data_IF_061109993160
#
_entry.id   IF_061109993160
#
_cell.length_a   1.000
_cell.length_b   1.000
_cell.length_c   1.000
_cell.angle_alpha   90.00
_cell.angle_beta   90.00
_cell.angle_gamma   90.00
#
_symmetry.space_group_name_H-M   'P 1'
#
loop_
_entity.id
_entity.type
_entity.pdbx_description
1 polymer ?
#
# COMPACT_ATOMS: atom_id res chain seq x y z
N UNK A 1 -44.89 -13.49 -9.45
CA UNK A 1 -43.52 -13.83 -9.19
C UNK A 1 -43.18 -14.24 -10.38
N UNK A 2 -42.65 -13.23 -11.40
CA UNK A 2 -42.62 -13.37 -12.71
C UNK A 2 -41.94 -14.76 -13.15
N UNK A 3 -42.05 -15.81 -13.81
CA UNK A 3 -40.58 -16.48 -15.05
C UNK A 3 -39.51 -15.42 -14.80
N UNK A 4 -39.57 -14.64 -15.40
CA UNK A 4 -38.23 -14.01 -15.55
C UNK A 4 -37.23 -13.60 -14.64
N UNK A 5 -38.06 -13.20 -13.37
CA UNK A 5 -37.78 -12.98 -12.52
C UNK A 5 -36.82 -14.17 -11.73
N UNK A 6 -37.17 -15.37 -11.79
CA UNK A 6 -36.88 -16.66 -11.23
C UNK A 6 -35.57 -17.03 -12.10
N UNK A 7 -35.79 -16.92 -13.56
CA UNK A 7 -34.67 -16.94 -14.27
C UNK A 7 -33.41 -15.98 -14.07
N UNK A 8 -33.35 -14.48 -13.77
CA UNK A 8 -32.68 -14.02 -13.76
C UNK A 8 -31.75 -14.38 -12.00
N UNK A 9 -32.59 -14.60 -11.17
CA UNK A 9 -32.32 -15.60 -9.80
C UNK A 9 -31.65 -16.30 -10.03
N UNK A 10 -31.79 -17.67 -10.91
CA UNK A 10 -31.18 -18.86 -10.90
C UNK A 10 -30.40 -18.46 -12.03
N UNK A 11 -29.93 -17.33 -12.60
CA UNK A 11 -28.80 -16.99 -13.60
C UNK A 11 -27.85 -16.01 -12.25
N UNK A 12 -27.70 -15.79 -11.30
CA UNK A 12 -27.04 -15.31 -10.15
C UNK A 12 -26.67 -16.35 -9.69
N UNK A 13 -27.32 -17.36 -9.21
CA UNK A 13 -27.29 -18.71 -8.19
C UNK A 13 -25.85 -19.80 -9.50
N UNK A 14 -26.49 -19.42 -10.48
CA UNK A 14 -25.52 -20.48 -11.37
C UNK A 14 -24.24 -19.80 -12.08
N UNK A 15 -24.25 -18.22 -11.73
CA UNK A 15 -22.90 -17.71 -12.38
C UNK A 15 -21.90 -17.26 -10.67
N UNK A 16 -22.70 -17.81 -9.75
CA UNK A 16 -21.97 -18.13 -8.57
C UNK A 16 -20.88 -19.33 -8.46
N UNK A 17 -19.54 -18.89 -9.04
CA UNK A 17 -18.21 -20.06 -9.16
C UNK A 17 -17.35 -20.15 -7.43
N UNK A 18 -17.21 -20.98 -7.07
CA UNK A 18 -16.29 -21.57 -6.01
C UNK A 18 -15.33 -20.26 -5.98
N UNK A 19 -14.68 -19.95 -6.98
CA UNK A 19 -13.95 -18.99 -7.28
C UNK A 19 -13.97 -17.86 -6.61
N UNK A 20 -15.34 -17.08 -6.84
CA UNK A 20 -15.75 -16.20 -6.73
C UNK A 20 -16.36 -16.26 -5.18
N UNK A 21 -17.29 -17.23 -4.36
CA UNK A 21 -16.90 -17.74 -2.97
C UNK A 21 -15.66 -17.24 -2.41
N UNK A 22 -14.95 -17.63 -2.69
CA UNK A 22 -13.03 -17.46 -1.89
C UNK A 22 -13.06 -16.20 -2.26
N UNK A 23 -13.04 -15.50 -3.40
CA UNK A 23 -12.21 -13.86 -3.05
C UNK A 23 -13.20 -13.46 -2.68
N UNK A 24 -14.52 -13.57 -2.05
CA UNK A 24 -15.43 -12.73 -1.81
C UNK A 24 -15.09 -13.08 -0.07
N UNK A 25 -14.75 -14.37 0.52
CA UNK A 25 -13.96 -14.87 1.90
C UNK A 25 -12.98 -13.74 2.01
N UNK A 26 -11.92 -13.79 1.28
CA UNK A 26 -10.59 -13.07 1.27
C UNK A 26 -10.85 -11.77 1.83
N UNK A 27 -11.45 -11.07 0.51
CA UNK A 27 -12.21 -9.54 0.87
C UNK A 27 -12.87 -9.24 2.45
N UNK A 28 -13.59 -10.04 2.79
CA UNK A 28 -14.24 -10.50 3.99
C UNK A 28 -13.14 -10.15 5.28
N UNK A 29 -12.32 -11.29 4.68
CA UNK A 29 -10.90 -11.40 5.59
C UNK A 29 -9.93 -10.03 5.70
N UNK A 30 -9.87 -9.18 5.07
CA UNK A 30 -9.69 -8.26 4.71
C UNK A 30 -10.12 -7.09 5.48
N UNK A 31 -11.14 -7.35 5.55
CA UNK A 31 -12.11 -6.23 6.22
C UNK A 31 -11.71 -6.22 7.34
N UNK A 32 -11.97 -7.78 8.08
CA UNK A 32 -11.91 -8.31 9.19
C UNK A 32 -10.53 -7.73 10.15
N UNK A 33 -9.47 -7.80 9.16
CA UNK A 33 -8.32 -7.48 9.65
C UNK A 33 -7.94 -6.06 9.71
N UNK A 34 -8.59 -4.74 8.72
CA UNK A 34 -8.71 -3.77 8.87
C UNK A 34 -9.58 -3.41 10.36
N UNK A 35 -10.78 -3.56 10.38
CA UNK A 35 -11.47 -3.57 11.60
C UNK A 35 -11.26 -3.97 12.94
N UNK A 36 -10.47 -5.32 13.35
CA UNK A 36 -10.19 -5.35 14.20
C UNK A 36 -8.72 -5.06 15.23
N UNK A 37 -8.23 -5.52 13.57
CA UNK A 37 -6.50 -4.97 14.14
C UNK A 37 -6.14 -3.65 13.00
N UNK A 38 -6.76 -2.99 13.07
CA UNK A 38 -6.54 -1.88 12.65
C UNK A 38 -5.50 -1.45 11.79
N UNK A 39 -5.28 -2.39 10.71
CA UNK A 39 -3.99 -2.83 9.85
C UNK A 39 -4.55 -1.89 8.78
N UNK A 40 -3.79 -1.10 8.58
CA UNK A 40 -4.20 -0.39 7.31
C UNK A 40 -5.42 0.54 7.17
N UNK A 41 -6.54 0.57 7.66
CA UNK A 41 -7.92 0.65 7.43
C UNK A 41 -8.26 1.32 6.70
N UNK A 42 -7.41 2.64 6.22
CA UNK A 42 -7.50 3.84 5.42
C UNK A 42 -7.84 3.16 3.58
N UNK A 43 -7.19 1.96 3.66
CA UNK A 43 -6.69 1.06 2.01
C UNK A 43 -7.68 -0.31 2.16
N UNK A 44 -6.76 -1.25 3.30
CA UNK A 44 -7.55 -2.42 3.31
C UNK A 44 -9.15 -2.26 3.45
N UNK A 45 -9.63 -1.73 3.75
CA UNK A 45 -11.35 -2.08 3.31
C UNK A 45 -11.93 -1.05 2.81
N UNK A 46 -11.53 -0.24 1.48
CA UNK A 46 -11.65 0.25 0.22
C UNK A 46 -12.08 -1.53 -0.36
N UNK A 47 -10.48 -1.90 -0.06
CA UNK A 47 -9.93 -3.03 -1.00
C UNK A 47 -10.74 -4.42 -0.90
N UNK A 48 -10.91 -4.32 0.61
CA UNK A 48 -12.23 -5.66 0.90
C UNK A 48 -13.64 -5.33 -0.11
N UNK A 49 -13.52 -4.36 0.55
CA UNK A 49 -15.17 -4.22 -0.12
C UNK A 49 -15.40 -4.37 -1.94
N UNK A 50 -14.38 -3.67 -2.46
CA UNK A 50 -14.04 -3.88 -3.92
C UNK A 50 -14.13 -5.04 -4.06
N UNK A 51 -13.39 -5.96 -3.39
CA UNK A 51 -12.84 -7.55 -3.84
C UNK A 51 -14.44 -8.43 -3.89
N UNK A 52 -15.14 -7.88 -2.49
CA UNK A 52 -16.59 -8.69 -2.80
C UNK A 52 -17.44 -8.23 -3.66
N UNK A 53 -17.74 -6.68 -3.96
CA UNK A 53 -18.44 -6.06 -4.96
C UNK A 53 -18.25 -6.37 -6.35
N UNK A 54 -17.13 -7.03 -6.51
CA UNK A 54 -16.15 -7.66 -7.78
C UNK A 54 -16.65 -9.13 -8.36
N UNK A 55 -16.95 -9.54 -7.32
CA UNK A 55 -17.11 -10.88 -7.62
C UNK A 55 -18.77 -11.20 -6.78
N UNK A 56 -19.79 -10.45 -7.18
CA UNK A 56 -20.96 -10.54 -6.97
C UNK A 56 -21.21 -11.10 -8.58
N UNK A 57 -22.36 -12.15 -8.65
CA UNK A 57 -22.75 -12.84 -9.83
C UNK A 57 -24.02 -11.45 -10.33
N UNK A 58 -24.38 -11.36 -11.68
CA UNK A 58 -25.22 -10.44 -12.14
C UNK A 58 -25.21 -9.36 -11.61
N UNK A 59 -24.18 -8.64 -11.49
CA UNK A 59 -24.50 -6.98 -11.00
C UNK A 59 -23.78 -5.95 -11.68
N UNK A 60 -23.40 -6.18 -12.83
CA UNK A 60 -23.16 -5.54 -14.13
C UNK A 60 -21.79 -4.26 -14.00
N UNK A 61 -21.04 -4.75 -12.35
CA UNK A 61 -20.30 -3.52 -12.05
C UNK A 61 -19.06 -3.27 -13.27
N UNK A 62 -18.64 -4.31 -13.57
CA UNK A 62 -17.32 -5.05 -13.93
C UNK A 62 -17.50 -4.60 -15.69
N UNK A 63 -18.85 -4.36 -16.47
CA UNK A 63 -19.39 -4.98 -17.63
C UNK A 63 -18.98 -3.04 -17.79
N UNK A 64 -18.79 -3.00 -19.24
CA UNK A 64 -19.17 -1.89 -20.37
C UNK A 64 -19.95 -1.14 -19.48
N UNK A 65 -19.47 0.18 -18.74
CA UNK A 65 -20.51 1.03 -18.22
C UNK A 65 -20.67 0.62 -16.69
N UNK A 66 -19.96 -0.37 -16.31
CA UNK A 66 -20.61 -0.30 -15.13
C UNK A 66 -19.53 0.56 -14.13
N UNK A 67 -20.02 0.96 -12.64
CA UNK A 67 -19.39 1.81 -11.83
C UNK A 67 -17.61 1.37 -11.51
N UNK A 68 -17.38 0.25 -11.19
CA UNK A 68 -16.01 -0.23 -10.89
C UNK A 68 -15.25 -0.44 -11.75
N UNK A 69 -15.79 -0.85 -12.72
CA UNK A 69 -14.89 -0.36 -14.58
C UNK A 69 -14.42 0.73 -15.03
N UNK A 70 -15.57 1.76 -14.73
CA UNK A 70 -15.27 3.36 -15.33
C UNK A 70 -14.52 3.81 -13.80
N UNK A 71 -14.56 3.56 -12.91
CA UNK A 71 -13.27 3.70 -12.11
C UNK A 71 -12.06 3.05 -12.20
N UNK A 72 -11.76 1.92 -12.70
CA UNK A 72 -10.29 1.09 -13.24
C UNK A 72 -9.66 2.10 -13.95
N UNK A 73 -11.01 2.05 -15.16
CA UNK A 73 -10.49 2.48 -16.54
C UNK A 73 -10.03 4.22 -16.41
N UNK A 74 -10.88 5.01 -15.53
CA UNK A 74 -10.86 6.17 -15.32
C UNK A 74 -9.23 6.63 -14.52
N UNK A 75 -9.00 5.72 -13.50
CA UNK A 75 -8.32 5.77 -12.02
C UNK A 75 -6.95 5.01 -12.06
N UNK A 76 -7.04 3.73 -12.79
CA UNK A 76 -5.89 2.83 -12.30
C UNK A 76 -4.97 2.57 -13.96
N UNK A 77 -5.99 2.57 -14.87
CA UNK A 77 -5.36 2.34 -16.08
C UNK A 77 -4.77 3.60 -16.93
N UNK A 78 -5.62 4.68 -16.46
CA UNK A 78 -5.19 6.26 -16.39
C UNK A 78 -4.06 6.41 -15.90
N UNK A 79 -3.62 6.00 -15.14
CA UNK A 79 -2.25 5.97 -13.86
C UNK A 79 -2.70 7.20 -12.68
N UNK A 80 -4.00 7.87 -12.84
CA UNK A 80 -4.59 8.85 -12.32
C UNK A 80 -4.29 8.83 -10.81
N UNK A 81 -5.02 7.63 -10.75
CA UNK A 81 -5.10 7.64 -8.95
C UNK A 81 -3.51 7.01 -8.54
N UNK A 82 -2.75 6.28 -9.18
CA UNK A 82 -1.24 6.04 -8.21
C UNK A 82 -0.53 7.13 -8.20
N UNK A 83 -0.48 8.15 -9.74
CA UNK A 83 -0.12 9.82 -9.56
C UNK A 83 -0.48 10.20 -8.64
N UNK A 84 -2.07 10.63 -8.31
CA UNK A 84 -2.77 11.36 -7.08
C UNK A 84 -2.18 11.23 -6.16
N UNK A 85 -1.72 9.37 -5.66
CA UNK A 85 -1.45 8.90 -4.29
C UNK A 85 -0.06 9.34 -4.10
N UNK A 86 0.79 9.09 -5.03
CA UNK A 86 2.11 9.22 -4.80
C UNK A 86 2.26 11.22 -4.56
N UNK A 87 1.74 12.29 -5.53
CA UNK A 87 1.75 13.41 -5.02
C UNK A 87 1.40 13.42 -3.31
N UNK A 88 0.44 12.95 -3.36
CA UNK A 88 0.05 13.08 -1.64
C UNK A 88 0.87 12.70 -0.67
N UNK A 89 1.74 11.23 -1.11
CA UNK A 89 2.70 11.11 0.03
C UNK A 89 4.04 11.40 0.06
N UNK A 90 4.08 12.34 -1.78
CA UNK A 90 5.22 13.04 -1.20
C UNK A 90 5.07 14.57 -0.71
N UNK A 91 3.79 14.84 -0.71
CA UNK A 91 3.22 16.65 0.54
C UNK A 91 3.77 15.87 1.95
N UNK A 92 2.90 14.97 2.24
CA UNK A 92 2.91 14.20 4.12
C UNK A 92 4.69 13.76 3.86
N UNK A 93 5.41 13.67 3.08
CA UNK A 93 6.87 13.46 3.90
C UNK A 93 7.71 14.31 4.38
N UNK A 94 8.33 14.15 5.24
CA UNK A 94 9.13 14.63 5.89
C UNK A 94 10.60 14.26 5.72
N UNK A 95 11.18 15.06 5.30
CA UNK A 95 12.97 15.41 4.97
C UNK A 95 14.07 15.65 5.95
N UNK A 96 13.34 16.30 7.37
CA UNK A 96 14.16 16.70 7.80
C UNK A 96 15.07 15.41 8.58
N UNK A 97 14.65 14.36 9.14
CA UNK A 97 15.53 13.45 9.47
C UNK A 97 16.34 12.54 7.86
N UNK A 98 16.11 13.18 7.02
CA UNK A 98 17.03 12.52 6.11
C UNK A 98 18.52 13.26 5.70
N UNK A 99 17.57 14.60 5.60
CA UNK A 99 18.51 15.47 5.37
C UNK A 99 19.98 15.68 6.85
N UNK A 100 19.30 15.66 8.01
CA UNK A 100 19.87 16.01 8.72
C UNK A 100 21.43 14.40 9.13
N UNK A 101 20.97 13.35 8.40
CA UNK A 101 21.84 12.70 8.71
C UNK A 101 21.77 11.71 6.91
N UNK A 102 22.28 12.09 6.18
CA UNK A 102 22.50 11.50 4.34
C UNK A 102 22.80 10.04 4.96
N UNK A 103 23.18 9.72 5.75
CA UNK A 103 23.94 8.24 5.74
C UNK A 103 22.53 7.34 5.80
N UNK A 104 21.11 7.97 6.57
CA UNK A 104 20.04 7.23 6.11
C UNK A 104 19.62 6.71 4.78
N UNK A 105 20.28 7.50 3.80
CA UNK A 105 19.85 7.17 2.21
C UNK A 105 20.43 6.06 1.24
N UNK A 106 21.56 5.72 2.37
CA UNK A 106 22.68 4.51 2.30
C UNK A 106 21.57 3.08 2.21
N UNK A 107 20.98 3.47 3.93
CA UNK A 107 20.06 2.14 4.31
C UNK A 107 18.84 1.86 3.45
N UNK A 108 17.76 3.13 3.31
CA UNK A 108 17.41 3.05 1.89
C UNK A 108 17.55 2.67 0.61
N UNK A 109 18.28 2.82 0.00
CA UNK A 109 19.33 1.51 -1.04
C UNK A 109 19.37 0.47 -1.04
N UNK A 110 19.70 0.27 0.24
CA UNK A 110 19.70 -1.52 0.59
C UNK A 110 18.36 -1.98 0.64
N UNK A 111 17.67 -1.57 1.32
CA UNK A 111 15.84 -1.82 1.78
C UNK A 111 15.64 -2.79 0.18
N UNK A 112 15.79 -1.78 -0.98
CA UNK A 112 15.49 -1.75 -2.42
C UNK A 112 15.80 -3.17 -2.84
N UNK A 113 16.90 -3.93 -2.41
CA UNK A 113 17.86 -5.20 -2.36
C UNK A 113 16.47 -6.32 -2.52
N UNK A 114 15.17 -6.23 -1.63
CA UNK A 114 14.29 -6.87 -1.35
C UNK A 114 13.52 -6.71 -3.33
N UNK A 115 13.65 -5.69 -3.80
CA UNK A 115 13.00 -6.30 -5.06
C UNK A 115 13.90 -7.18 -6.13
N UNK A 116 15.29 -7.33 -6.09
CA UNK A 116 15.57 -8.35 -6.82
C UNK A 116 15.63 -9.37 -6.22
N UNK A 117 15.42 -9.77 -4.92
CA UNK A 117 14.91 -11.17 -4.30
C UNK A 117 13.73 -11.56 -4.41
N UNK A 118 12.97 -10.47 -5.02
CA UNK A 118 11.50 -11.23 -4.83
C UNK A 118 11.86 -11.43 -6.94
N UNK A 119 11.78 -10.33 -7.54
CA UNK A 119 12.33 -10.78 -9.52
C UNK A 119 13.04 -12.16 -9.22
N UNK A 120 14.26 -12.17 -8.72
CA UNK A 120 15.21 -13.57 -8.75
C UNK A 120 14.07 -14.95 -8.77
N UNK A 121 13.22 -14.93 -7.19
CA UNK A 121 12.26 -15.83 -7.08
C UNK A 121 11.61 -16.45 -8.07
N UNK A 122 10.84 -15.03 -8.55
CA UNK A 122 9.59 -15.42 -9.23
C UNK A 122 10.23 -15.56 -10.87
N UNK A 123 11.27 -15.57 -11.32
CA UNK A 123 12.17 -15.89 -12.36
C UNK A 123 12.48 -17.67 -12.27
N UNK A 124 12.80 -17.97 -11.36
CA UNK A 124 13.36 -19.66 -10.68
C UNK A 124 11.62 -20.35 -10.83
N UNK A 125 10.91 -19.79 -10.26
CA UNK A 125 9.68 -19.92 -10.03
C UNK A 125 8.82 -19.85 -12.02
N UNK A 126 9.58 -19.63 -13.20
CA UNK A 126 9.00 -19.59 -14.32
C UNK A 126 8.39 -18.84 -14.50
N UNK A 127 8.20 -17.69 -14.31
CA UNK A 127 7.60 -16.14 -14.35
C UNK A 127 8.16 -15.98 -15.76
N UNK A 128 7.25 -14.86 -16.54
CA UNK A 128 7.79 -14.19 -17.25
C UNK A 128 8.57 -13.45 -16.98
N UNK A 129 9.40 -12.68 -17.68
CA UNK A 129 10.13 -11.39 -17.35
C UNK A 129 9.70 -10.07 -17.09
N UNK A 130 8.29 -9.60 -17.70
CA UNK A 130 7.52 -8.74 -17.18
C UNK A 130 6.55 -8.90 -16.31
N UNK A 131 6.70 -10.08 -16.22
CA UNK A 131 5.65 -10.38 -14.47
C UNK A 131 6.13 -10.94 -13.51
N UNK A 132 7.40 -11.43 -13.62
CA UNK A 132 8.63 -11.50 -12.52
C UNK A 132 8.69 -9.91 -12.10
N UNK A 133 8.96 -8.87 -13.05
CA UNK A 133 9.09 -7.67 -12.64
C UNK A 133 8.30 -6.87 -12.23
N UNK A 134 6.95 -7.28 -12.36
CA UNK A 134 5.40 -6.60 -11.43
C UNK A 134 5.80 -7.25 -10.07
N UNK A 135 5.86 -8.57 -9.88
CA UNK A 135 5.92 -9.48 -9.17
C UNK A 135 7.56 -8.86 -7.35
N UNK A 136 8.32 -8.39 -8.63
CA UNK A 136 9.93 -7.95 -8.03
C UNK A 136 9.32 -6.91 -7.62
N UNK A 137 8.05 -5.68 -7.59
CA UNK A 137 8.35 -4.40 -7.33
C UNK A 137 7.55 -4.61 -6.12
N UNK A 138 6.59 -5.64 -5.41
CA UNK A 138 6.20 -6.25 -4.36
C UNK A 138 7.57 -6.00 -2.97
N UNK A 139 8.45 -6.29 -3.75
CA UNK A 139 9.89 -6.09 -2.42
C UNK A 139 10.28 -4.48 -1.93
N UNK A 140 9.47 -3.70 -2.90
CA UNK A 140 10.11 -2.61 -2.34
C UNK A 140 9.37 -1.80 -1.35
N UNK A 141 8.41 -2.21 -1.07
CA UNK A 141 7.51 -1.74 0.17
C UNK A 141 6.16 -0.66 -0.11
N UNK A 142 6.17 -1.35 -1.51
CA UNK A 142 5.20 0.55 -1.90
C UNK A 142 4.21 0.03 -3.30
N UNK A 143 3.01 0.31 -2.32
CA UNK A 143 1.66 -0.14 -3.17
C UNK A 143 1.35 0.70 -4.23
N UNK A 144 1.15 1.83 -3.99
CA UNK A 144 0.78 2.98 -5.09
C UNK A 144 2.04 2.34 -6.82
N UNK A 145 3.52 2.22 -6.37
CA UNK A 145 4.67 2.05 -7.30
C UNK A 145 4.61 0.35 -7.96
N UNK A 146 3.58 -0.38 -7.24
CA UNK A 146 3.89 -2.24 -7.50
C UNK A 146 2.27 -2.11 -8.56
N UNK A 147 1.36 -1.12 -8.01
CA UNK A 147 0.24 -0.81 -8.85
C UNK A 147 0.75 -0.36 -10.32
N UNK A 148 1.28 0.58 -10.33
CA UNK A 148 1.79 1.29 -11.75
C UNK A 148 2.68 0.16 -12.33
N UNK A 149 3.27 -0.03 -11.81
CA UNK A 149 4.53 -1.03 -12.42
C UNK A 149 3.83 -2.44 -12.93
N UNK A 150 3.01 -2.65 -12.02
CA UNK A 150 1.66 -4.24 -12.65
C UNK A 150 0.72 -3.48 -13.85
N UNK A 151 0.57 -2.42 -13.93
CA UNK A 151 -0.63 -1.66 -14.94
C UNK A 151 0.29 -1.70 -15.94
N UNK A 152 1.61 -1.25 -16.18
CA UNK A 152 2.36 -1.28 -17.60
C UNK A 152 2.82 -2.56 -18.12
N UNK A 153 3.45 -2.88 -17.10
CA UNK A 153 4.10 -5.01 -17.27
C UNK A 153 2.77 -6.34 -17.21
N UNK A 154 2.32 -6.28 -16.78
CA UNK A 154 1.55 -6.94 -16.56
C UNK A 154 0.37 -7.11 -16.07
N UNK A 155 -0.65 -6.33 -16.89
CA UNK A 155 -2.35 -5.65 -16.50
C UNK A 155 -3.00 -7.13 -16.02
N UNK A 156 -3.11 -8.07 -16.01
CA UNK A 156 -3.56 -9.36 -15.72
C UNK A 156 -3.36 -9.88 -14.64
N UNK A 157 -2.14 -9.24 -14.20
CA UNK A 157 -1.34 -9.53 -12.49
C UNK A 157 -1.70 -8.36 -11.73
N UNK A 158 -2.57 -7.20 -12.03
CA UNK A 158 -2.64 -6.05 -11.20
C UNK A 158 -3.31 -6.46 -10.20
N UNK A 159 -4.66 -7.11 -10.10
CA UNK A 159 -5.63 -7.82 -9.12
C UNK A 159 -5.05 -8.30 -7.98
N UNK A 160 -4.27 -9.36 -8.40
CA UNK A 160 -3.37 -10.14 -7.47
C UNK A 160 -2.26 -9.23 -6.82
N UNK A 161 -1.51 -8.76 -7.74
CA UNK A 161 -0.38 -8.15 -6.91
C UNK A 161 -0.80 -6.87 -6.04
N UNK A 162 -2.24 -6.14 -6.56
CA UNK A 162 -2.62 -4.78 -5.50
C UNK A 162 -3.24 -5.68 -3.97
N UNK A 163 -3.49 -6.62 -3.89
CA UNK A 163 -3.94 -7.45 -2.83
C UNK A 163 -2.45 -7.90 -1.84
N UNK A 164 -1.95 -8.90 -2.79
CA UNK A 164 -0.71 -9.32 -1.88
C UNK A 164 0.21 -7.73 -1.35
N UNK A 165 0.39 -6.82 -2.17
CA UNK A 165 1.08 -5.96 -2.00
C UNK A 165 0.26 -4.79 -0.31
N UNK A 166 -0.86 -4.61 -1.01
CA UNK A 166 -1.18 -4.03 0.36
C UNK A 166 -1.36 -4.55 1.69
N UNK A 167 -1.85 -6.23 1.14
CA UNK A 167 -2.41 -7.22 1.90
C UNK A 167 -0.31 -7.19 3.12
N UNK A 168 0.87 -7.51 2.48
CA UNK A 168 1.82 -7.20 3.26
C UNK A 168 2.27 -6.50 3.71
N UNK A 169 1.88 -5.32 3.60
CA UNK A 169 2.19 -3.77 4.14
C UNK A 169 1.30 -3.63 5.40
N UNK A 170 0.00 -4.27 5.34
CA UNK A 170 -0.29 -4.44 6.90
C UNK A 170 0.17 -5.59 8.06
N UNK A 171 0.94 -6.22 7.44
CA UNK A 171 1.34 -7.32 8.10
C UNK A 171 2.93 -7.04 8.84
N UNK A 172 3.38 -5.94 8.27
CA UNK A 172 4.98 -5.26 8.60
C UNK A 172 5.09 -5.28 10.12
N UNK A 173 3.99 -4.56 10.80
CA UNK A 173 3.98 -4.76 12.30
C UNK A 173 4.43 -6.22 12.95
N UNK A 174 3.67 -7.15 12.37
CA UNK A 174 3.91 -8.51 12.41
C UNK A 174 5.40 -9.03 12.04
N UNK A 175 5.62 -8.76 10.84
CA UNK A 175 6.79 -9.59 10.03
C UNK A 175 7.96 -8.78 10.39
N UNK A 176 8.32 -7.65 10.99
CA UNK A 176 9.01 -7.04 10.78
C UNK A 176 9.69 -7.19 12.83
N UNK A 177 9.30 -7.28 13.60
CA UNK A 177 10.02 -7.62 15.05
C UNK A 177 10.97 -8.80 15.66
N UNK A 178 9.90 -9.97 14.74
CA UNK A 178 10.84 -11.22 14.39
C UNK A 178 12.40 -11.22 13.69
N UNK A 179 12.17 -10.29 12.85
CA UNK A 179 13.53 -10.90 11.66
C UNK A 179 14.27 -9.37 12.52
N UNK A 180 13.81 -8.57 12.82
CA UNK A 180 14.78 -7.85 13.69
C UNK A 180 15.29 -8.29 15.21
N UNK A 181 14.50 -9.26 15.64
CA UNK A 181 15.03 -10.22 16.88
C UNK A 181 15.76 -11.59 16.23
N UNK A 182 15.88 -11.20 15.07
CA UNK A 182 16.25 -12.90 14.52
C UNK A 182 17.94 -12.32 14.16
N UNK A 183 18.08 -11.12 13.63
CA UNK A 183 19.45 -10.32 13.04
C UNK A 183 19.97 -9.52 13.32
N UNK A 184 19.90 -8.63 14.62
CA UNK A 184 20.50 -7.94 15.90
C UNK A 184 20.33 -8.36 16.91
N UNK A 185 22.14 -8.25 17.69
CA UNK A 185 21.91 -8.29 18.79
C UNK A 185 21.49 -7.17 19.83
N UNK A 186 21.56 -7.80 21.54
CA UNK A 186 20.78 -7.17 22.66
C UNK A 186 21.71 -5.70 22.14
N UNK A 187 23.11 -5.86 21.91
CA UNK A 187 24.31 -4.52 21.75
C UNK A 187 24.24 -3.68 21.44
N UNK A 188 23.36 -4.11 20.03
CA UNK A 188 23.19 -3.22 18.86
C UNK A 188 22.06 -2.51 19.13
N UNK A 189 20.95 -3.22 19.68
CA UNK A 189 19.35 -2.80 19.94
C UNK A 189 19.63 -1.50 21.08
N UNK A 190 20.97 -1.38 21.99
CA UNK A 190 20.73 -0.41 22.72
C UNK A 190 21.69 1.00 22.39
N UNK A 191 22.40 0.93 21.28
CA UNK A 191 23.06 2.06 20.92
C UNK A 191 22.01 3.48 20.89
N UNK A 192 22.40 4.15 21.76
CA UNK A 192 22.15 5.44 21.58
C UNK A 192 22.18 5.90 20.19
N UNK A 193 21.37 6.35 19.44
CA UNK A 193 21.49 7.71 18.49
C UNK A 193 21.58 8.61 19.55
N UNK A 194 22.69 9.83 18.89
CA UNK A 194 22.91 10.53 19.40
C UNK A 194 22.03 12.05 18.61
N UNK A 195 21.31 13.00 19.48
CA UNK A 195 20.60 13.72 19.11
C UNK A 195 21.81 14.95 17.99
N UNK A 196 21.40 14.51 16.52
CA UNK A 196 21.84 15.65 15.96
C UNK A 196 21.31 16.45 15.02
N UNK A 197 20.75 17.72 16.11
CA UNK A 197 20.16 18.78 15.87
C UNK A 197 21.04 19.93 14.93
N UNK A 198 21.45 19.29 13.87
CA UNK A 198 21.95 20.52 12.68
C UNK A 198 20.77 21.10 12.73
N UNK A 199 21.06 22.47 13.02
CA UNK A 199 19.90 23.73 12.64
C UNK A 199 20.07 23.63 11.02
N UNK A 200 18.90 22.54 10.56
CA UNK A 200 18.58 22.68 9.05
C UNK A 200 17.68 24.34 8.78
N UNK A 201 18.92 24.63 8.10
CA UNK A 201 18.35 26.91 7.49
C UNK A 201 17.07 25.98 6.65
N UNK A 202 16.36 27.15 6.62
CA UNK A 202 14.97 26.89 6.35
C UNK A 202 14.75 27.16 4.38
N UNK A 203 16.47 27.34 3.80
CA UNK A 203 16.87 27.25 2.63
C UNK A 203 16.69 25.78 2.17
N UNK A 204 17.52 24.90 3.01
CA UNK A 204 17.65 23.55 2.91
C UNK A 204 16.87 22.12 2.63
N UNK A 205 15.29 23.14 3.45
CA UNK A 205 13.88 21.95 3.72
C UNK A 205 12.84 23.18 2.79
N UNK A 206 12.67 24.22 2.20
CA UNK A 206 11.39 24.84 1.32
C UNK A 206 12.06 24.93 0.03
N UNK A 207 11.15 24.52 -0.75
CA UNK A 207 11.15 24.45 -2.17
C UNK A 207 10.30 25.82 -2.41
N UNK A 208 10.14 26.61 -1.60
CA UNK A 208 9.20 28.01 -2.06
C UNK A 208 8.96 28.88 -0.66
N UNK A 209 9.85 29.81 -0.95
CA UNK A 209 9.47 31.06 0.43
C UNK A 209 8.74 31.70 0.45
N UNK A 210 7.52 31.59 1.41
CA UNK A 210 6.40 31.99 1.69
C UNK A 210 7.12 33.34 2.68
N UNK A 211 6.83 34.65 2.72
CA UNK A 211 6.90 36.07 3.69
C UNK A 211 5.82 35.94 4.34
N UNK A 212 6.62 36.07 6.07
CA UNK A 212 5.85 36.60 7.01
C UNK A 212 5.18 35.94 7.58
N UNK A 213 5.36 35.62 8.59
CA UNK A 213 4.46 35.20 10.07
C UNK A 213 5.55 35.19 11.20
N UNK A 214 6.06 36.12 11.86
CA UNK A 214 6.62 36.03 13.44
C UNK A 214 6.21 35.94 14.37
N UNK A 215 6.29 35.11 14.99
CA UNK A 215 5.82 34.71 16.63
C UNK A 215 4.73 34.05 16.86
N UNK A 216 4.66 32.81 17.83
CA UNK A 216 3.81 32.05 18.44
C UNK A 216 3.86 30.49 17.93
N UNK A 217 5.15 30.13 18.83
CA UNK A 217 5.32 28.49 19.11
C UNK A 217 6.11 28.46 19.96
N UNK A 218 5.98 28.86 20.97
CA UNK A 218 6.83 28.73 22.50
C UNK A 218 6.64 28.13 23.62
N UNK A 219 5.19 27.91 23.07
CA UNK A 219 4.43 27.97 24.91
C UNK A 219 3.77 26.68 24.75
N UNK A 220 3.56 25.44 23.20
CA UNK A 220 2.80 24.26 23.57
C UNK A 220 3.71 23.11 23.87
N UNK A 221 4.51 22.76 24.60
CA UNK A 221 5.82 21.82 24.61
C UNK A 221 5.85 21.36 25.90
N UNK A 222 4.97 22.27 27.08
CA UNK A 222 5.26 21.34 28.30
C UNK A 222 3.68 20.98 29.18
N UNK A 223 3.20 19.99 28.22
CA UNK A 223 1.64 19.69 28.85
C UNK A 223 2.06 18.00 28.30
N UNK A 224 2.78 17.35 28.51
CA UNK A 224 2.93 15.41 28.01
C UNK A 224 3.91 14.88 29.27
N UNK A 225 3.54 14.97 30.65
CA UNK A 225 4.60 13.87 31.31
C UNK A 225 3.36 14.09 32.56
N UNK A 226 2.66 13.48 32.43
CA UNK A 226 2.01 12.20 34.01
C UNK A 226 0.98 11.67 33.26
N UNK A 227 0.83 10.18 33.70
CA UNK A 227 -0.24 9.76 33.89
C UNK A 227 -0.71 8.66 32.86
N UNK A 228 -0.52 7.47 32.80
CA UNK A 228 -1.53 5.78 32.35
C UNK A 228 -0.20 5.09 31.27
#
# INVERSE_FOLDING_TARGET
MNILTLQDLLVGLSGLTWQRLVMMAVGGVLIWLAVKYQYEPLLLLPIGFGCILANIPGTGLLEEGGLLKILYDAGIKSELFPSLVFIGIGAMTDFGPLLENPKYVLLGAAAQFGIFGTLLIATLLKFDINQAASIGIIGAADGPTSIFVASVLAPELVGPITVAAYSYMSLVPVIQPPVMKLLTTRKERLIRMPYTSRPISKNDADPVPHPGHSGLCSDRAQGYSADR
#
